data_IF_579437320363
#
_entry.id   IF_579437320363
#
_cell.length_a   1.000
_cell.length_b   1.000
_cell.length_c   1.000
_cell.angle_alpha   90.00
_cell.angle_beta   90.00
_cell.angle_gamma   90.00
#
_symmetry.space_group_name_H-M   'P 1'
#
loop_
_entity.id
_entity.type
_entity.pdbx_description
1 polymer ?
#
# COMPACT_ATOMS: atom_id res chain seq x y z
N UNK A 1 -5.61 31.52 -42.80
CA UNK A 1 -4.19 30.68 -42.58
C UNK A 1 -4.24 30.58 -41.19
N UNK A 2 -4.58 29.93 -39.86
CA UNK A 2 -4.21 29.94 -38.64
C UNK A 2 -2.71 30.09 -38.07
N UNK A 3 -2.41 31.23 -37.42
CA UNK A 3 -0.94 31.45 -37.46
C UNK A 3 -0.21 29.96 -36.98
N UNK A 4 0.47 29.21 -37.21
CA UNK A 4 1.55 28.17 -36.80
C UNK A 4 1.90 28.85 -35.04
N UNK A 5 1.19 28.95 -33.93
CA UNK A 5 1.90 29.04 -32.75
C UNK A 5 3.06 28.00 -32.52
N UNK A 6 4.52 29.04 -32.53
CA UNK A 6 6.11 28.23 -32.07
C UNK A 6 6.60 28.96 -30.83
N UNK A 7 6.94 27.67 -30.19
CA UNK A 7 7.00 28.55 -28.42
C UNK A 7 8.35 27.53 -28.45
N UNK A 8 9.13 27.79 -27.50
CA UNK A 8 10.41 27.01 -27.20
C UNK A 8 10.55 27.81 -25.92
N UNK A 9 10.57 26.41 -25.33
CA UNK A 9 11.11 26.50 -23.68
C UNK A 9 12.74 25.41 -22.91
N UNK A 10 13.75 26.62 -22.72
CA UNK A 10 14.82 26.44 -22.77
C UNK A 10 14.91 25.99 -20.70
N UNK A 11 15.25 24.66 -20.83
CA UNK A 11 15.39 23.93 -19.41
C UNK A 11 16.62 23.58 -19.26
N UNK A 12 17.21 24.54 -18.43
CA UNK A 12 18.33 24.27 -17.00
C UNK A 12 18.11 23.48 -15.56
N UNK A 13 19.37 23.49 -15.21
CA UNK A 13 19.08 22.55 -14.02
C UNK A 13 18.06 23.38 -13.10
N UNK A 14 18.38 24.85 -12.91
CA UNK A 14 17.46 25.91 -12.14
C UNK A 14 16.23 26.25 -12.36
N UNK A 15 16.26 26.60 -13.53
CA UNK A 15 15.50 27.43 -14.67
C UNK A 15 14.44 26.92 -15.42
N UNK A 16 13.57 27.69 -15.63
CA UNK A 16 12.76 27.69 -17.08
C UNK A 16 12.63 28.38 -17.57
N UNK A 17 12.45 28.46 -19.01
CA UNK A 17 12.28 30.12 -19.45
C UNK A 17 11.64 29.78 -21.07
N UNK A 18 10.61 30.61 -21.00
CA UNK A 18 9.67 30.42 -22.46
C UNK A 18 9.53 31.50 -22.86
N UNK A 19 9.86 30.95 -24.58
CA UNK A 19 9.67 32.19 -25.71
C UNK A 19 8.61 31.99 -26.79
N UNK A 20 8.28 32.63 -27.28
CA UNK A 20 7.31 32.68 -28.42
C UNK A 20 7.51 33.31 -29.37
N UNK A 21 7.71 32.49 -30.69
CA UNK A 21 7.47 33.60 -32.31
C UNK A 21 6.81 34.23 -32.39
N UNK A 22 7.00 35.83 -32.50
CA UNK A 22 5.95 36.47 -33.25
C UNK A 22 6.15 37.52 -34.15
N UNK A 23 5.87 37.52 -35.28
CA UNK A 23 6.66 38.13 -36.26
C UNK A 23 7.92 37.07 -37.18
N UNK A 24 8.33 36.37 -37.28
CA UNK A 24 9.69 35.49 -37.27
C UNK A 24 10.35 35.66 -36.23
N UNK A 25 10.33 36.96 -34.86
CA UNK A 25 11.35 36.84 -33.88
C UNK A 25 10.42 36.17 -32.51
N UNK A 26 11.80 36.08 -31.84
CA UNK A 26 11.67 35.25 -30.55
C UNK A 26 11.25 36.29 -29.61
N UNK A 27 10.66 35.84 -28.57
CA UNK A 27 10.21 37.06 -27.57
C UNK A 27 10.14 36.43 -26.46
N UNK A 28 10.40 36.42 -24.76
CA UNK A 28 10.49 36.27 -24.40
C UNK A 28 9.16 36.22 -23.48
N UNK A 29 8.41 34.76 -23.09
CA UNK A 29 6.93 34.91 -22.78
C UNK A 29 6.83 34.40 -21.22
N UNK A 30 6.47 35.45 -20.13
CA UNK A 30 6.19 34.89 -19.20
C UNK A 30 5.57 33.61 -18.04
N UNK A 31 5.88 32.91 -18.10
CA UNK A 31 5.07 31.59 -17.25
C UNK A 31 4.96 32.12 -15.31
N UNK A 32 3.59 31.63 -15.25
CA UNK A 32 3.21 32.00 -14.41
C UNK A 32 3.77 33.37 -13.41
N UNK A 33 3.90 34.43 -14.47
CA UNK A 33 4.23 35.53 -13.98
C UNK A 33 5.20 36.48 -14.05
N UNK A 34 6.44 34.85 -14.39
CA UNK A 34 7.97 35.12 -14.64
C UNK A 34 8.99 34.97 -15.61
N UNK A 35 8.97 35.69 -16.32
CA UNK A 35 10.16 35.45 -17.78
C UNK A 35 11.33 34.08 -17.53
N UNK A 36 11.80 34.17 -16.37
CA UNK A 36 12.52 32.96 -15.20
C UNK A 36 11.82 32.44 -14.49
N UNK A 37 11.56 31.36 -14.49
CA UNK A 37 10.87 30.56 -13.55
C UNK A 37 11.39 29.40 -12.79
N UNK A 38 11.69 29.03 -11.49
CA UNK A 38 12.10 28.12 -11.23
C UNK A 38 11.73 26.69 -11.77
N UNK A 39 12.23 25.32 -11.61
CA UNK A 39 12.09 24.26 -11.99
C UNK A 39 11.41 23.68 -10.63
N UNK A 40 9.79 23.81 -11.11
CA UNK A 40 8.79 23.57 -9.80
C UNK A 40 8.88 22.16 -10.03
N UNK A 41 8.21 20.71 -8.72
CA UNK A 41 7.48 19.90 -9.03
C UNK A 41 6.14 19.80 -10.04
N UNK A 42 5.91 20.53 -10.46
CA UNK A 42 4.86 20.59 -11.11
C UNK A 42 4.50 20.50 -12.51
N UNK A 43 5.24 20.35 -13.12
CA UNK A 43 5.12 20.19 -14.75
C UNK A 43 3.76 20.65 -15.53
N UNK A 44 2.54 20.45 -14.89
CA UNK A 44 1.24 20.26 -15.43
C UNK A 44 0.67 21.77 -15.13
N UNK A 45 1.43 22.84 -14.12
CA UNK A 45 0.68 24.16 -14.11
C UNK A 45 1.53 25.18 -14.88
N UNK A 46 2.92 24.67 -15.46
CA UNK A 46 3.25 25.19 -16.91
C UNK A 46 2.74 24.90 -17.90
N UNK A 47 2.58 23.76 -18.10
CA UNK A 47 1.57 23.36 -19.33
C UNK A 47 0.45 23.96 -19.21
N UNK A 48 -0.24 24.78 -17.99
CA UNK A 48 -1.53 25.39 -18.08
C UNK A 48 -1.28 26.78 -18.30
N UNK A 49 -0.19 27.47 -18.02
CA UNK A 49 0.20 28.66 -18.18
C UNK A 49 0.39 28.56 -19.94
N UNK A 50 1.07 27.58 -20.53
CA UNK A 50 1.18 27.86 -21.72
C UNK A 50 0.37 28.00 -23.02
N UNK A 51 -1.31 26.79 -22.08
CA UNK A 51 -2.32 26.83 -22.69
C UNK A 51 -2.96 27.72 -23.03
N UNK A 52 -3.53 28.53 -21.28
CA UNK A 52 -3.97 29.87 -21.20
C UNK A 52 -3.41 30.96 -22.31
N UNK A 53 -2.12 31.03 -22.63
CA UNK A 53 -1.70 32.10 -23.81
C UNK A 53 -2.27 31.28 -24.92
N UNK A 54 -1.80 30.11 -25.37
CA UNK A 54 -3.15 29.48 -26.62
C UNK A 54 -4.69 29.72 -26.42
N UNK A 55 -4.76 31.05 -26.54
CA UNK A 55 -6.46 31.57 -26.07
C UNK A 55 -7.02 30.68 -27.17
N UNK A 56 -7.50 29.56 -28.06
CA UNK A 56 -8.16 28.52 -28.58
C UNK A 56 -7.52 27.11 -28.66
N UNK A 57 -8.56 25.99 -28.85
CA UNK A 57 -8.16 24.90 -29.14
C UNK A 57 -7.33 24.02 -30.60
N UNK A 58 -7.52 25.45 -31.63
CA UNK A 58 -7.18 25.36 -32.80
C UNK A 58 -5.53 25.66 -32.65
N UNK A 59 -5.31 26.76 -31.85
CA UNK A 59 -3.94 27.56 -31.53
C UNK A 59 -3.13 26.22 -31.09
N UNK A 60 -3.84 25.59 -29.85
CA UNK A 60 -3.17 24.36 -29.30
C UNK A 60 -2.78 23.18 -30.03
N UNK A 61 -4.07 22.62 -30.95
CA UNK A 61 -3.63 21.77 -31.66
C UNK A 61 -2.59 21.94 -32.77
N UNK A 62 -1.82 23.18 -32.91
CA UNK A 62 -1.40 23.62 -34.18
C UNK A 62 -0.23 24.03 -33.50
N UNK A 63 0.15 24.34 -32.39
CA UNK A 63 1.15 24.91 -31.78
C UNK A 63 2.35 23.79 -32.04
N UNK A 64 3.51 24.73 -31.99
CA UNK A 64 4.61 23.60 -31.94
C UNK A 64 5.69 24.15 -30.90
N UNK A 65 5.69 23.09 -29.95
CA UNK A 65 6.61 23.16 -28.94
C UNK A 65 7.56 22.63 -28.79
N UNK A 66 9.25 23.19 -28.58
CA UNK A 66 10.50 23.24 -28.70
C UNK A 66 10.94 23.20 -27.54
N UNK A 67 11.64 21.53 -26.81
CA UNK A 67 11.88 21.70 -25.58
C UNK A 67 13.92 21.44 -25.72
N UNK A 68 14.27 23.01 -25.32
CA UNK A 68 15.66 22.43 -25.02
C UNK A 68 16.07 22.16 -23.62
N UNK A 69 16.86 20.97 -23.86
CA UNK A 69 17.15 20.08 -22.40
C UNK A 69 18.26 20.33 -22.11
N UNK A 70 18.91 21.14 -20.97
CA UNK A 70 20.03 20.72 -20.27
C UNK A 70 20.52 19.06 -20.23
N UNK A 71 22.14 19.09 -19.96
CA UNK A 71 22.42 17.33 -19.51
C UNK A 71 22.57 16.71 -18.02
N UNK A 72 21.83 17.84 -17.51
CA UNK A 72 21.47 17.76 -16.14
C UNK A 72 20.39 17.15 -15.84
N UNK A 73 20.65 15.72 -14.97
CA UNK A 73 19.25 14.94 -14.65
C UNK A 73 18.23 15.57 -14.46
N UNK A 74 17.82 16.58 -13.32
CA UNK A 74 16.81 17.24 -12.88
C UNK A 74 16.35 17.63 -14.30
N UNK A 75 17.02 18.39 -15.34
CA UNK A 75 16.42 19.07 -16.43
C UNK A 75 15.38 17.66 -17.07
N UNK A 76 16.35 16.97 -17.39
CA UNK A 76 15.53 15.80 -18.30
C UNK A 76 14.62 15.60 -17.45
N UNK A 77 14.39 15.10 -16.30
CA UNK A 77 13.44 14.93 -15.57
C UNK A 77 12.55 15.69 -15.53
N UNK A 78 12.85 16.50 -15.59
CA UNK A 78 11.69 17.93 -15.89
C UNK A 78 10.97 17.74 -17.13
N UNK A 79 11.73 18.03 -18.00
CA UNK A 79 11.38 17.74 -19.49
C UNK A 79 10.42 16.90 -19.75
N UNK A 80 10.67 15.41 -19.32
CA UNK A 80 10.22 14.40 -19.90
C UNK A 80 8.53 14.53 -18.82
N UNK A 81 8.25 15.15 -17.74
CA UNK A 81 7.07 15.86 -17.08
C UNK A 81 6.28 16.35 -18.29
N UNK A 82 7.19 17.79 -18.82
CA UNK A 82 6.49 18.84 -19.42
C UNK A 82 6.24 18.33 -20.84
N UNK A 83 7.06 17.12 -21.59
CA UNK A 83 6.53 16.79 -22.92
C UNK A 83 5.46 16.00 -22.19
N UNK A 84 5.25 15.10 -21.12
CA UNK A 84 3.99 14.08 -20.86
C UNK A 84 2.64 15.02 -20.71
N UNK A 85 2.36 16.25 -20.22
CA UNK A 85 1.93 16.65 -19.84
C UNK A 85 1.26 17.91 -20.96
N UNK A 86 2.14 18.11 -21.60
CA UNK A 86 1.97 18.94 -22.60
C UNK A 86 0.79 18.21 -23.99
N UNK A 87 1.27 16.63 -24.18
CA UNK A 87 0.76 15.27 -25.41
C UNK A 87 -0.69 15.47 -24.40
N UNK A 88 -0.96 15.50 -23.10
CA UNK A 88 -1.96 15.20 -22.76
C UNK A 88 -2.89 16.22 -23.04
N UNK A 89 -2.44 17.50 -22.73
CA UNK A 89 -2.95 19.02 -23.24
C UNK A 89 -3.52 18.99 -24.63
N UNK A 90 -3.23 18.16 -25.29
CA UNK A 90 -3.17 18.47 -26.84
C UNK A 90 -2.74 19.66 -27.48
N UNK A 91 -1.20 19.57 -27.31
CA UNK A 91 -0.43 20.29 -28.07
C UNK A 91 -0.04 19.55 -29.31
N UNK A 92 -0.05 20.27 -30.18
CA UNK A 92 0.38 19.60 -32.09
C UNK A 92 1.42 18.69 -31.90
N UNK A 93 2.43 19.10 -31.56
CA UNK A 93 3.75 19.04 -31.81
C UNK A 93 4.46 19.08 -30.60
N UNK A 94 5.62 18.11 -29.79
CA UNK A 94 6.63 19.01 -29.23
C UNK A 94 8.12 17.82 -29.62
N UNK A 95 9.09 18.87 -29.70
CA UNK A 95 10.26 18.36 -30.16
C UNK A 95 10.94 18.69 -28.95
N UNK A 96 11.76 17.76 -28.61
CA UNK A 96 13.14 18.02 -27.34
C UNK A 96 14.99 18.01 -28.31
N UNK A 97 15.62 18.93 -27.55
CA UNK A 97 16.60 19.29 -28.28
C UNK A 97 17.91 19.28 -26.90
N UNK A 98 18.86 19.02 -28.03
CA UNK A 98 19.91 19.31 -26.12
C UNK A 98 21.04 20.62 -26.00
N UNK A 99 20.47 21.11 -24.98
CA UNK A 99 20.43 22.39 -25.10
C UNK A 99 22.62 22.61 -25.24
N UNK A 100 23.21 21.88 -25.07
CA UNK A 100 24.51 21.59 -25.14
C UNK A 100 24.81 21.64 -26.93
N UNK A 101 24.32 20.76 -27.37
CA UNK A 101 24.44 20.31 -28.84
C UNK A 101 23.95 21.65 -29.78
N UNK A 102 23.04 22.54 -29.29
CA UNK A 102 22.46 23.49 -29.60
C UNK A 102 23.37 24.93 -29.53
N UNK A 103 24.30 25.01 -28.17
CA UNK A 103 24.90 25.91 -27.62
C UNK A 103 26.40 26.11 -28.59
N UNK A 104 26.82 24.95 -28.70
CA UNK A 104 28.01 24.76 -29.56
C UNK A 104 27.94 25.20 -31.03
N UNK A 105 26.73 25.49 -31.46
CA UNK A 105 26.77 26.23 -32.69
C UNK A 105 26.44 27.88 -32.82
N UNK A 106 26.29 28.38 -31.79
CA UNK A 106 26.60 29.83 -31.20
C UNK A 106 28.05 30.40 -30.79
N UNK A 107 28.63 30.74 -31.78
CA UNK A 107 29.74 31.53 -31.84
C UNK A 107 30.13 32.35 -30.50
N UNK A 108 29.06 32.97 -29.66
CA UNK A 108 29.00 33.84 -28.73
C UNK A 108 28.85 33.02 -27.17
N UNK A 109 29.98 33.09 -26.45
CA UNK A 109 29.51 32.32 -25.15
C UNK A 109 28.65 33.39 -24.49
N UNK A 110 27.79 32.59 -23.69
CA UNK A 110 26.77 33.36 -22.79
C UNK A 110 25.97 32.44 -22.40
N UNK A 111 25.24 32.84 -20.86
CA UNK A 111 24.44 32.07 -20.32
C UNK A 111 22.92 31.83 -20.81
N UNK A 112 22.52 30.44 -20.69
CA UNK A 112 21.27 30.22 -21.05
C UNK A 112 19.90 30.77 -19.70
N UNK A 113 20.23 31.22 -19.06
CA UNK A 113 19.41 32.06 -18.20
C UNK A 113 19.29 33.41 -18.36
N UNK A 114 20.23 34.01 -19.18
CA UNK A 114 19.98 35.06 -19.84
C UNK A 114 18.89 35.58 -20.97
N UNK A 115 17.48 36.18 -20.68
CA UNK A 115 16.11 35.81 -22.06
C UNK A 115 17.01 36.34 -23.33
N UNK A 116 17.92 37.26 -22.78
CA UNK A 116 18.08 38.38 -24.51
C UNK A 116 18.96 37.52 -25.35
N UNK A 117 20.19 36.86 -24.15
CA UNK A 117 21.44 35.98 -25.01
C UNK A 117 20.40 35.01 -26.06
N UNK A 118 19.58 34.34 -25.43
CA UNK A 118 18.91 33.08 -26.10
C UNK A 118 18.30 33.55 -27.03
N UNK A 119 17.06 35.11 -27.00
CA UNK A 119 16.30 34.98 -28.51
C UNK A 119 17.57 35.64 -29.18
N UNK A 120 18.80 36.37 -28.85
CA UNK A 120 19.75 36.78 -30.10
C UNK A 120 20.29 35.98 -30.62
N UNK A 121 20.91 34.06 -29.87
CA UNK A 121 22.04 33.36 -30.46
C UNK A 121 21.42 32.25 -30.48
N UNK A 122 20.57 31.69 -29.48
CA UNK A 122 20.57 30.36 -29.01
C UNK A 122 18.89 29.77 -30.05
N UNK A 123 17.99 31.14 -30.00
CA UNK A 123 16.46 30.27 -30.56
C UNK A 123 16.98 30.65 -31.82
N UNK A 124 17.24 31.67 -33.01
CA UNK A 124 17.52 31.52 -34.41
C UNK A 124 18.06 30.13 -34.45
N UNK A 125 19.08 29.75 -34.26
CA UNK A 125 19.78 28.09 -34.51
C UNK A 125 18.62 27.30 -34.51
N UNK A 126 17.35 27.28 -33.77
CA UNK A 126 16.42 26.29 -33.86
C UNK A 126 15.69 26.36 -35.28
N UNK A 127 15.65 27.60 -35.63
CA UNK A 127 15.06 28.33 -37.06
C UNK A 127 15.75 27.24 -38.50
N UNK A 128 17.05 27.56 -38.08
CA UNK A 128 17.64 26.82 -39.01
C UNK A 128 17.94 25.48 -39.01
N UNK A 129 18.12 24.61 -37.72
CA UNK A 129 18.33 23.78 -37.60
C UNK A 129 16.75 22.95 -38.00
N UNK A 130 15.61 23.75 -38.07
CA UNK A 130 14.27 23.09 -38.55
C UNK A 130 14.14 22.44 -40.12
N UNK A 131 15.47 23.16 -40.88
CA UNK A 131 15.66 22.03 -42.12
C UNK A 131 16.25 20.76 -42.15
N UNK A 132 17.13 20.24 -40.85
CA UNK A 132 17.90 18.99 -40.80
C UNK A 132 17.74 18.34 -39.71
N UNK A 133 17.14 19.01 -38.54
CA UNK A 133 16.52 18.61 -36.94
C UNK A 133 16.60 16.89 -36.95
N UNK A 134 17.42 16.37 -35.84
CA UNK A 134 17.82 15.31 -35.44
C UNK A 134 16.46 14.47 -35.12
N UNK A 135 16.26 13.11 -35.66
CA UNK A 135 14.54 12.22 -35.45
C UNK A 135 14.55 11.75 -33.89
N UNK A 136 14.54 12.88 -32.77
CA UNK A 136 14.27 12.28 -31.42
C UNK A 136 12.61 11.54 -31.22
N UNK A 137 11.54 11.84 -32.26
CA UNK A 137 10.87 10.83 -31.72
C UNK A 137 10.36 9.43 -31.37
N UNK A 138 11.54 8.72 -32.25
CA UNK A 138 11.43 7.75 -31.77
C UNK A 138 12.32 7.00 -30.03
N UNK A 139 13.52 8.43 -29.59
CA UNK A 139 13.38 7.99 -28.01
C UNK A 139 12.61 8.51 -27.54
N UNK A 140 11.46 9.06 -27.71
CA UNK A 140 10.21 9.38 -26.64
C UNK A 140 9.36 8.66 -26.59
N UNK A 141 9.05 7.95 -27.70
CA UNK A 141 8.49 6.50 -28.19
C UNK A 141 9.14 5.83 -27.17
N UNK A 142 10.08 5.54 -27.34
CA UNK A 142 10.72 4.06 -26.79
C UNK A 142 10.75 4.50 -25.04
N UNK A 143 11.04 5.39 -24.03
CA UNK A 143 10.28 6.04 -23.31
C UNK A 143 9.03 5.76 -22.90
N UNK A 144 8.39 6.03 -23.20
CA UNK A 144 7.02 5.61 -23.03
C UNK A 144 6.48 4.08 -22.75
N UNK A 145 7.28 3.38 -24.18
CA UNK A 145 6.61 1.58 -23.99
C UNK A 145 7.55 1.03 -23.21
N UNK A 146 8.94 1.50 -22.61
CA UNK A 146 9.47 1.29 -21.00
C UNK A 146 9.15 1.90 -20.19
N UNK A 147 8.77 2.89 -19.94
CA UNK A 147 7.25 3.35 -18.98
C UNK A 147 6.26 2.41 -18.34
N UNK A 148 5.34 2.15 -19.80
CA UNK A 148 4.58 0.95 -19.78
C UNK A 148 4.50 -0.14 -19.54
N UNK A 149 6.09 -0.36 -19.83
CA UNK A 149 6.75 -1.89 -19.31
C UNK A 149 6.21 -2.00 -18.42
N UNK A 150 7.54 -0.98 -17.56
CA UNK A 150 7.60 -1.00 -16.22
C UNK A 150 6.37 -1.13 -15.19
N UNK A 151 5.32 -0.27 -15.41
CA UNK A 151 3.98 -0.11 -15.02
C UNK A 151 3.40 -1.97 -14.74
N UNK A 152 3.39 -2.33 -15.75
CA UNK A 152 2.63 -4.03 -16.35
C UNK A 152 3.35 -4.50 -14.90
N UNK A 153 5.32 -4.60 -15.11
CA UNK A 153 5.89 -5.50 -14.71
C UNK A 153 5.39 -5.04 -12.87
N UNK A 154 5.61 -3.84 -12.04
CA UNK A 154 5.08 -3.50 -10.85
C UNK A 154 4.23 -3.95 -10.43
N UNK A 155 2.56 -3.96 -11.55
CA UNK A 155 1.36 -4.44 -11.02
C UNK A 155 1.58 -5.95 -11.02
N UNK A 156 2.30 -6.53 -11.78
CA UNK A 156 2.31 -8.20 -12.09
C UNK A 156 3.26 -8.52 -10.72
N UNK A 157 4.03 -8.02 -10.48
CA UNK A 157 4.37 -8.03 -9.05
C UNK A 157 3.55 -8.42 -7.84
N UNK A 158 3.19 -7.20 -7.82
CA UNK A 158 1.90 -6.79 -6.56
C UNK A 158 0.71 -7.24 -6.60
N UNK A 159 0.66 -8.44 -7.69
CA UNK A 159 -0.58 -9.24 -7.88
C UNK A 159 0.01 -10.31 -7.28
N UNK A 160 1.13 -11.04 -7.41
CA UNK A 160 2.03 -12.71 -7.48
C UNK A 160 2.12 -12.14 -5.67
N UNK A 161 2.61 -10.60 -5.24
CA UNK A 161 2.95 -10.43 -3.62
C UNK A 161 1.30 -11.16 -2.69
N UNK A 162 0.13 -10.40 -3.64
CA UNK A 162 -0.87 -10.25 -2.70
C UNK A 162 -1.22 -11.86 -2.58
N UNK A 163 -0.75 -12.56 -3.96
CA UNK A 163 -1.23 -14.06 -3.68
C UNK A 163 -0.34 -14.71 -2.89
N UNK A 164 0.56 -14.75 -2.70
CA UNK A 164 1.73 -15.08 -1.76
C UNK A 164 1.45 -15.02 -0.36
N UNK A 165 0.45 -14.10 0.36
CA UNK A 165 0.87 -13.11 1.61
C UNK A 165 -0.79 -13.94 1.89
N UNK A 166 -1.83 -14.08 0.68
CA UNK A 166 -3.07 -14.71 1.07
C UNK A 166 -2.81 -16.07 1.45
N UNK A 167 -2.03 -16.67 0.83
CA UNK A 167 -1.66 -18.35 1.19
C UNK A 167 -0.72 -18.48 2.11
N UNK A 168 0.15 -17.69 2.57
CA UNK A 168 1.01 -17.98 3.75
C UNK A 168 -0.49 -17.80 5.46
N UNK A 169 -1.15 -16.24 4.79
CA UNK A 169 -2.14 -16.56 5.98
C UNK A 169 -3.40 -17.88 6.03
N UNK A 170 -3.23 -17.80 5.35
CA UNK A 170 -4.17 -19.39 5.11
C UNK A 170 -3.52 -20.88 5.75
N UNK A 171 -2.35 -21.09 5.37
CA UNK A 171 -1.15 -21.92 5.92
C UNK A 171 -0.70 -21.94 7.81
N UNK A 172 -0.91 -20.17 8.03
CA UNK A 172 -1.00 -19.89 9.38
C UNK A 172 -2.01 -20.54 10.26
N UNK A 173 -3.10 -20.04 9.73
CA UNK A 173 -4.66 -20.51 10.34
C UNK A 173 -4.42 -21.93 10.12
N UNK A 174 -4.32 -22.60 9.01
CA UNK A 174 -4.66 -24.06 9.23
C UNK A 174 -3.58 -24.71 10.33
N UNK A 175 -2.83 -24.22 10.34
CA UNK A 175 -1.33 -24.83 11.78
C UNK A 175 -1.66 -24.61 13.05
N UNK A 176 -3.00 -23.59 13.40
CA UNK A 176 -3.15 -22.92 14.48
C UNK A 176 -3.96 -23.87 15.24
N UNK A 177 -4.87 -24.44 13.71
CA UNK A 177 -5.79 -25.18 14.16
C UNK A 177 -5.48 -26.62 14.14
N UNK A 178 -4.40 -27.08 13.87
CA UNK A 178 -3.96 -28.29 14.05
C UNK A 178 -3.01 -28.52 15.22
N UNK A 179 -2.59 -27.55 15.88
CA UNK A 179 -1.16 -27.03 17.23
C UNK A 179 -3.21 -27.59 18.24
N UNK A 180 -4.16 -26.59 17.65
CA UNK A 180 -5.29 -26.59 18.66
C UNK A 180 -5.76 -28.35 19.05
N UNK A 181 -6.40 -28.90 17.87
CA UNK A 181 -6.55 -30.02 18.06
C UNK A 181 -5.53 -31.03 18.33
N UNK A 182 -4.11 -31.11 18.20
CA UNK A 182 -3.29 -31.60 18.87
C UNK A 182 -3.01 -31.60 20.21
N UNK A 183 -3.08 -30.46 20.70
CA UNK A 183 -2.94 -29.84 22.24
C UNK A 183 -4.52 -30.56 23.38
N UNK A 184 -5.37 -30.35 22.35
CA UNK A 184 -6.56 -30.84 22.85
C UNK A 184 -7.22 -32.32 23.01
N UNK A 185 -5.79 -33.15 21.73
CA UNK A 185 -5.55 -34.78 22.07
C UNK A 185 -5.02 -34.81 23.12
N UNK A 186 -4.11 -34.61 23.64
CA UNK A 186 -3.16 -34.23 24.17
C UNK A 186 -3.18 -34.44 26.01
N UNK A 187 -4.36 -33.33 25.76
CA UNK A 187 -4.96 -33.08 27.29
C UNK A 187 -6.40 -34.01 28.06
N UNK A 188 -6.25 -34.93 26.40
CA UNK A 188 -7.49 -35.83 26.78
C UNK A 188 -6.66 -37.18 26.78
N UNK A 189 -5.22 -37.36 27.28
CA UNK A 189 -4.57 -38.53 27.75
C UNK A 189 -4.43 -38.12 29.07
N UNK A 190 -4.21 -37.04 29.41
CA UNK A 190 -3.73 -37.52 30.96
C UNK A 190 -4.81 -37.03 32.10
N UNK A 191 -5.24 -38.44 33.13
CA UNK A 191 -6.14 -38.31 33.59
C UNK A 191 -6.48 -37.20 34.68
N UNK A 192 -7.46 -36.49 34.76
CA UNK A 192 -8.36 -35.23 35.41
C UNK A 192 -7.68 -35.19 37.46
N UNK A 193 -6.60 -34.22 37.96
CA UNK A 193 -6.61 -34.89 38.89
C UNK A 193 -7.83 -34.76 39.38
N UNK A 194 -7.80 -35.71 40.99
CA UNK A 194 -9.39 -35.41 41.50
C UNK A 194 -9.61 -34.27 42.34
N UNK A 195 -8.28 -33.95 42.86
CA UNK A 195 -9.27 -32.23 43.55
C UNK A 195 -9.53 -31.73 42.97
N UNK A 196 -9.02 -31.49 41.73
CA UNK A 196 -9.43 -30.59 40.85
C UNK A 196 -10.75 -31.18 39.86
N UNK A 197 -10.69 -31.82 39.64
CA UNK A 197 -12.65 -32.40 39.25
C UNK A 197 -13.64 -31.87 40.55
N UNK A 198 -13.14 -32.53 41.43
CA UNK A 198 -13.89 -31.92 43.23
C UNK A 198 -14.33 -31.20 43.18
N UNK A 199 -13.38 -30.07 42.97
CA UNK A 199 -13.50 -28.21 43.06
C UNK A 199 -14.31 -27.65 41.88
N UNK A 200 -14.01 -27.71 40.36
CA UNK A 200 -14.17 -27.57 39.37
C UNK A 200 -15.84 -28.31 38.68
N UNK A 201 -16.14 -29.31 38.39
CA UNK A 201 -16.92 -29.57 38.08
C UNK A 201 -18.64 -29.18 38.79
N UNK A 202 -18.90 -28.56 40.04
CA UNK A 202 -20.03 -28.22 40.02
C UNK A 202 -20.00 -26.53 39.73
N UNK A 203 -18.84 -26.09 39.09
CA UNK A 203 -19.13 -25.13 38.26
C UNK A 203 -19.66 -24.63 36.68
N UNK A 204 -19.77 -26.33 36.39
CA UNK A 204 -20.34 -26.38 35.20
C UNK A 204 -21.96 -27.19 35.49
N UNK A 205 -22.31 -27.96 36.30
CA UNK A 205 -23.29 -28.65 36.61
C UNK A 205 -24.26 -28.25 37.95
N UNK A 206 -25.34 -28.22 37.59
CA UNK A 206 -26.25 -27.68 38.99
C UNK A 206 -26.19 -29.44 40.01
N UNK A 207 -25.92 -28.59 41.27
CA UNK A 207 -26.34 -30.19 42.08
C UNK A 207 -25.96 -31.47 41.87
N UNK A 208 -24.49 -30.98 41.50
CA UNK A 208 -23.73 -32.20 40.57
C UNK A 208 -23.32 -32.99 41.62
N UNK A 209 -22.87 -32.83 43.16
CA UNK A 209 -22.03 -33.89 44.20
C UNK A 209 -23.55 -34.38 45.02
N UNK A 210 -24.93 -33.64 44.87
CA UNK A 210 -26.07 -34.72 45.05
C UNK A 210 -26.08 -35.74 44.03
N UNK A 211 -26.23 -35.79 42.67
CA UNK A 211 -26.51 -36.53 41.86
C UNK A 211 -25.42 -37.64 41.54
N UNK A 212 -23.92 -37.05 41.62
CA UNK A 212 -23.35 -37.79 41.07
C UNK A 212 -22.20 -38.13 42.36
N UNK A 213 -22.13 -39.14 42.53
CA UNK A 213 -21.50 -40.09 43.81
C UNK A 213 -19.89 -40.06 43.52
N UNK A 214 -19.37 -39.51 44.59
CA UNK A 214 -17.77 -39.76 44.43
C UNK A 214 -17.13 -41.20 44.04
N UNK A 215 -17.64 -42.53 44.26
CA UNK A 215 -17.50 -43.53 43.91
C UNK A 215 -17.37 -43.17 41.89
N UNK A 216 -18.95 -42.77 41.19
CA UNK A 216 -19.00 -43.09 40.13
C UNK A 216 -17.85 -41.84 39.67
N UNK A 217 -17.54 -40.74 40.08
CA UNK A 217 -16.14 -39.89 40.25
C UNK A 217 -15.21 -40.70 40.32
N UNK A 218 -14.70 -41.51 41.00
CA UNK A 218 -13.60 -42.29 41.08
C UNK A 218 -13.34 -43.14 39.69
N UNK A 219 -14.40 -43.52 39.10
CA UNK A 219 -14.69 -44.77 37.68
C UNK A 219 -14.44 -43.25 36.84
N UNK A 220 -15.21 -42.53 36.63
CA UNK A 220 -14.85 -41.72 35.76
C UNK A 220 -13.30 -41.16 35.11
N UNK A 221 -12.76 -40.45 36.47
CA UNK A 221 -11.29 -40.22 36.51
C UNK A 221 -10.27 -41.52 36.21
N UNK A 222 -10.99 -42.90 36.21
CA UNK A 222 -9.66 -43.83 36.32
C UNK A 222 -8.74 -43.90 37.31
N UNK A 223 -9.26 -43.69 38.14
CA UNK A 223 -8.33 -43.32 39.88
C UNK A 223 -9.12 -44.22 40.21
N UNK A 224 -8.02 -44.91 41.16
CA UNK A 224 -8.07 -45.61 42.36
C UNK A 224 -8.15 -45.40 43.62
N UNK A 225 -8.10 -44.12 43.27
CA UNK A 225 -8.76 -42.90 44.96
C UNK A 225 -9.84 -42.35 44.39
N UNK A 226 -10.97 -42.44 45.83
CA UNK A 226 -12.00 -41.98 45.88
C UNK A 226 -11.97 -40.44 46.17
N UNK A 227 -12.52 -39.38 45.44
CA UNK A 227 -12.80 -38.17 45.29
C UNK A 227 -12.93 -37.56 47.14
N UNK A 228 -12.16 -36.77 47.55
CA UNK A 228 -13.01 -36.72 49.22
C UNK A 228 -13.32 -35.22 48.89
N UNK A 229 -14.98 -35.65 49.33
CA UNK A 229 -16.27 -34.31 48.81
C UNK A 229 -16.47 -33.69 50.11
N UNK A 230 -16.28 -32.82 50.67
CA UNK A 230 -16.90 -32.09 52.15
C UNK A 230 -18.43 -32.60 52.15
N UNK A 231 -18.71 -32.91 53.38
CA UNK A 231 -20.34 -33.85 53.64
C UNK A 231 -20.82 -32.13 55.07
N UNK A 232 -21.59 -32.12 54.55
CA UNK A 232 -22.68 -31.93 53.84
C UNK A 232 -22.09 -31.00 52.64
N UNK A 233 -21.95 -31.36 51.21
CA UNK A 233 -21.43 -30.10 50.00
C UNK A 233 -22.78 -29.24 50.29
N UNK A 234 -21.97 -27.91 49.61
CA UNK A 234 -22.87 -27.04 49.99
C UNK A 234 -22.77 -26.44 48.68
N UNK A 235 -24.16 -26.44 47.69
CA UNK A 235 -24.43 -26.01 46.20
C UNK A 235 -23.89 -24.39 46.31
N UNK A 236 -23.02 -24.00 45.61
CA UNK A 236 -22.11 -22.90 45.14
C UNK A 236 -23.47 -21.74 44.48
N UNK A 237 -23.67 -20.77 44.74
CA UNK A 237 -24.73 -19.82 44.72
C UNK A 237 -23.79 -18.67 43.60
N UNK A 238 -24.79 -17.73 42.92
CA UNK A 238 -23.62 -16.86 42.16
C UNK A 238 -22.79 -16.24 42.35
N UNK A 239 -22.42 -15.90 43.64
CA UNK A 239 -21.35 -15.40 43.69
C UNK A 239 -20.46 -16.37 43.76
N UNK A 240 -20.28 -17.14 44.52
CA UNK A 240 -19.26 -18.50 44.41
C UNK A 240 -18.94 -18.98 43.53
N UNK A 241 -19.99 -18.82 42.39
CA UNK A 241 -19.89 -19.44 41.18
C UNK A 241 -19.06 -18.36 40.09
N UNK A 242 -19.00 -17.25 40.03
CA UNK A 242 -18.06 -16.46 39.82
C UNK A 242 -17.01 -16.32 39.97
N UNK A 243 -16.67 -16.44 41.77
CA UNK A 243 -15.11 -16.65 42.14
C UNK A 243 -14.77 -17.79 41.83
N UNK A 244 -15.37 -19.44 41.40
CA UNK A 244 -14.81 -20.37 41.17
C UNK A 244 -14.06 -20.04 39.65
N UNK A 245 -15.30 -19.54 38.49
CA UNK A 245 -15.00 -18.78 37.42
C UNK A 245 -13.71 -18.19 37.06
N UNK A 246 -13.49 -16.99 37.99
CA UNK A 246 -12.25 -16.87 38.70
C UNK A 246 -10.84 -17.59 38.44
N UNK A 247 -11.38 -18.50 39.63
CA UNK A 247 -10.19 -19.19 39.95
C UNK A 247 -9.95 -20.71 39.08
N UNK A 248 -10.80 -20.85 38.22
CA UNK A 248 -10.34 -21.59 36.91
C UNK A 248 -9.92 -21.44 36.28
N UNK A 249 -10.46 -19.58 35.02
CA UNK A 249 -9.59 -18.77 34.55
C UNK A 249 -8.35 -18.69 34.95
N UNK A 250 -7.65 -18.69 36.00
CA UNK A 250 -6.28 -18.68 36.65
C UNK A 250 -5.54 -20.03 36.84
N UNK A 251 -6.39 -21.27 36.22
CA UNK A 251 -5.48 -22.45 36.38
C UNK A 251 -4.69 -22.92 35.21
N UNK A 252 -3.13 -23.29 35.42
CA UNK A 252 -2.48 -23.88 33.90
C UNK A 252 -3.47 -24.52 32.61
N UNK A 253 -3.09 -23.98 31.57
CA UNK A 253 -3.75 -24.45 30.19
C UNK A 253 -4.03 -25.74 30.78
N UNK A 254 -3.32 -26.47 30.57
CA UNK A 254 -3.34 -27.96 30.50
C UNK A 254 -4.44 -28.45 31.38
N UNK A 255 -4.09 -28.25 32.57
CA UNK A 255 -5.14 -28.71 33.25
C UNK A 255 -6.85 -28.04 33.30
N UNK A 256 -6.98 -26.28 32.41
CA UNK A 256 -8.07 -26.24 32.36
C UNK A 256 -8.49 -27.15 30.94
N UNK A 257 -8.25 -27.54 30.40
CA UNK A 257 -8.17 -28.13 29.19
C UNK A 257 -8.67 -29.74 29.55
N UNK A 258 -7.69 -30.46 30.33
CA UNK A 258 -8.45 -31.66 31.02
C UNK A 258 -9.57 -31.70 31.45
N UNK A 259 -9.95 -30.33 32.50
CA UNK A 259 -11.27 -30.31 33.16
C UNK A 259 -12.22 -30.22 32.19
N UNK A 260 -11.99 -28.86 30.96
CA UNK A 260 -12.98 -29.10 30.25
C UNK A 260 -13.38 -30.48 29.22
N UNK A 261 -12.69 -31.35 28.90
CA UNK A 261 -12.47 -32.29 28.43
C UNK A 261 -13.82 -33.25 29.10
N UNK A 262 -13.15 -33.47 30.14
CA UNK A 262 -13.76 -34.44 31.63
C UNK A 262 -15.33 -33.53 31.68
N UNK A 263 -15.78 -32.76 31.54
CA UNK A 263 -17.20 -31.70 31.63
C UNK A 263 -18.22 -31.97 30.11
N UNK A 264 -17.05 -31.65 29.23
CA UNK A 264 -17.70 -32.48 27.81
C UNK A 264 -18.05 -33.35 27.52
N UNK A 265 -17.59 -34.73 28.11
CA UNK A 265 -17.72 -36.03 28.10
C UNK A 265 -18.65 -36.37 28.84
N UNK A 266 -19.01 -35.51 30.36
CA UNK A 266 -20.28 -36.03 31.58
C UNK A 266 -21.39 -35.05 30.36
N UNK A 267 -21.18 -34.10 29.66
CA UNK A 267 -21.95 -33.00 29.70
C UNK A 267 -22.83 -33.22 28.64
N UNK A 268 -22.66 -34.71 27.88
CA UNK A 268 -23.80 -35.37 26.97
C UNK A 268 -25.32 -35.74 27.56
N UNK A 269 -24.98 -36.34 29.39
CA UNK A 269 -25.83 -37.16 29.91
C UNK A 269 -26.35 -35.85 31.07
N UNK A 270 -25.35 -34.68 30.83
CA UNK A 270 -25.58 -33.53 32.49
C UNK A 270 -26.15 -32.50 31.85
N UNK A 271 -27.22 -31.61 32.69
CA UNK A 271 -27.72 -30.50 32.30
C UNK A 271 -26.23 -29.57 32.81
N UNK A 272 -25.60 -28.66 31.66
CA UNK A 272 -24.75 -27.66 31.41
C UNK A 272 -25.35 -26.66 32.22
N UNK A 273 -24.95 -25.63 33.26
CA UNK A 273 -25.54 -24.33 33.58
C UNK A 273 -25.42 -23.64 32.34
N UNK A 274 -26.20 -22.25 32.22
CA UNK A 274 -25.98 -21.44 30.81
C UNK A 274 -24.77 -21.01 30.74
N UNK A 275 -24.84 -20.24 31.49
CA UNK A 275 -23.62 -19.37 32.31
C UNK A 275 -21.94 -20.20 31.40
N UNK A 276 -21.96 -21.36 31.45
CA UNK A 276 -20.92 -22.17 31.31
C UNK A 276 -20.92 -22.35 29.98
N UNK A 277 -22.11 -22.33 28.90
CA UNK A 277 -21.91 -23.16 27.66
C UNK A 277 -20.96 -22.77 26.63
N UNK A 278 -20.17 -21.20 26.58
CA UNK A 278 -19.39 -20.51 25.92
C UNK A 278 -18.30 -20.95 26.47
N UNK A 279 -17.88 -21.32 28.19
CA UNK A 279 -16.09 -22.24 28.12
C UNK A 279 -16.38 -23.24 27.75
N UNK A 280 -17.14 -24.05 27.52
CA UNK A 280 -16.70 -25.19 27.13
C UNK A 280 -17.48 -25.54 25.39
N UNK A 281 -17.58 -24.65 24.65
CA UNK A 281 -17.20 -24.50 23.38
C UNK A 281 -16.15 -23.94 22.96
N UNK A 282 -15.42 -22.81 23.40
CA UNK A 282 -14.27 -22.25 23.21
C UNK A 282 -13.15 -23.16 23.38
N UNK A 283 -13.07 -24.11 23.99
CA UNK A 283 -11.83 -25.20 23.89
C UNK A 283 -12.08 -26.69 23.43
#
# INVERSE_FOLDING_TARGET
MNAMHTLALVITPEHLSCYRREDGRWRPMPLEGALVATLDERAERQVEAIRDELHDRASIASARLSLLVDDAARARAHAVRLCTAALEAGLGRVDTWRLGLLAERVEVPGAPAQAQWCVENLLPCLDDAGAQGPRHENELTALRAALDAARRETRELADLHAVALSRSEQMQVAQRDELAALRARLASQDPVPAEAAVRFMPLFFRHFWEKFSPSDMAHVLRSGEMPVVPSPFMEPGGAALATLRRQFLHQPQALRLRVLALARDLGVNWEVRPDMRDLLEEA
#
